data_IF_284076723815
#
_entry.id   IF_284076723815
#
_cell.length_a   1.000
_cell.length_b   1.000
_cell.length_c   1.000
_cell.angle_alpha   90.00
_cell.angle_beta   90.00
_cell.angle_gamma   90.00
#
_symmetry.space_group_name_H-M   'P 1'
#
loop_
_entity.id
_entity.type
_entity.pdbx_description
1 polymer ?
#
# COMPACT_ATOMS: atom_id res chain seq x y z
N UNK A 1 16.46 11.83 4.03
CA UNK A 1 15.86 10.71 3.47
C UNK A 1 14.35 10.49 4.77
N UNK A 2 13.36 10.22 3.78
CA UNK A 2 12.53 10.88 4.65
C UNK A 2 12.51 9.24 5.66
N UNK A 3 12.23 9.48 7.17
CA UNK A 3 12.09 9.05 8.38
C UNK A 3 10.62 7.91 8.00
N UNK A 4 11.05 6.60 7.62
CA UNK A 4 9.87 5.17 7.55
C UNK A 4 9.51 4.88 8.61
N UNK A 5 9.77 5.30 9.92
CA UNK A 5 9.35 4.43 10.94
C UNK A 5 8.39 4.41 11.03
N UNK A 6 7.16 5.31 11.25
CA UNK A 6 6.02 5.75 11.15
C UNK A 6 5.18 4.90 10.50
N UNK A 7 5.32 4.79 8.71
CA UNK A 7 5.18 3.66 7.95
C UNK A 7 4.73 2.58 8.61
N UNK A 8 6.10 1.75 8.90
CA UNK A 8 6.14 0.42 9.49
C UNK A 8 5.61 0.24 10.57
N UNK A 9 5.25 1.10 11.48
CA UNK A 9 4.00 0.96 12.61
C UNK A 9 2.80 0.80 12.82
N UNK A 10 2.38 1.82 11.26
CA UNK A 10 1.32 2.34 10.97
C UNK A 10 0.56 0.30 10.01
N UNK A 11 1.33 -0.02 9.23
CA UNK A 11 1.19 -1.34 8.73
C UNK A 11 1.53 -2.56 9.26
N UNK A 12 1.92 -2.62 10.46
CA UNK A 12 2.08 -3.37 11.00
C UNK A 12 0.71 -3.68 12.07
N UNK A 13 0.75 -2.27 12.88
CA UNK A 13 -0.51 -2.13 13.15
C UNK A 13 -1.88 -3.04 12.73
N UNK A 14 -1.89 -2.51 11.96
CA UNK A 14 -3.18 -3.17 10.59
C UNK A 14 -2.77 -4.15 10.18
N UNK A 15 -1.76 -4.97 10.05
CA UNK A 15 -1.68 -6.22 9.59
C UNK A 15 -1.92 -7.10 10.61
N UNK A 16 -1.57 -6.83 11.69
CA UNK A 16 -2.40 -7.77 13.19
C UNK A 16 -3.81 -7.41 13.38
N UNK A 17 -4.25 -6.44 12.67
CA UNK A 17 -6.14 -6.39 13.12
C UNK A 17 -6.39 -7.40 11.93
N UNK A 18 -5.70 -7.49 10.50
CA UNK A 18 -6.37 -8.14 9.63
C UNK A 18 -5.80 -9.98 10.13
N UNK A 19 -4.95 -10.09 10.89
CA UNK A 19 -4.32 -11.73 11.27
C UNK A 19 -5.32 -11.89 12.33
N UNK A 20 -5.55 -11.00 12.94
CA UNK A 20 -6.68 -11.51 14.12
C UNK A 20 -8.08 -11.27 14.18
N UNK A 21 -8.68 -10.90 12.94
CA UNK A 21 -10.05 -10.77 12.33
C UNK A 21 -10.77 -12.02 12.03
N UNK A 22 -11.58 -12.26 12.21
CA UNK A 22 -13.08 -13.22 12.25
C UNK A 22 -13.07 -13.61 10.82
N UNK A 23 -13.47 -14.73 10.61
CA UNK A 23 -13.43 -14.68 9.03
C UNK A 23 -14.37 -14.13 8.37
N UNK A 24 -15.86 -14.36 9.32
CA UNK A 24 -17.07 -13.75 9.00
C UNK A 24 -16.90 -12.26 8.68
N UNK A 25 -16.28 -11.54 9.40
CA UNK A 25 -15.66 -10.24 9.21
C UNK A 25 -14.67 -9.88 8.39
N UNK A 26 -14.01 -10.38 8.01
CA UNK A 26 -12.71 -10.37 6.89
C UNK A 26 -13.09 -10.71 5.13
N UNK A 27 -13.94 -11.68 5.33
CA UNK A 27 -15.21 -11.84 4.16
C UNK A 27 -16.08 -10.76 4.34
N UNK A 28 -16.58 -9.95 5.47
CA UNK A 28 -17.88 -9.17 4.84
C UNK A 28 -17.81 -8.07 3.99
N UNK A 29 -18.38 -7.33 3.16
CA UNK A 29 -18.03 -6.17 1.98
C UNK A 29 -17.91 -4.78 3.19
N UNK A 30 -17.18 -3.98 2.51
CA UNK A 30 -17.03 -2.89 2.96
C UNK A 30 -17.55 -2.16 1.49
N UNK A 31 -17.79 -0.76 1.49
CA UNK A 31 -17.88 0.08 0.22
C UNK A 31 -16.70 0.33 -0.52
N UNK A 32 -17.24 0.14 -1.57
CA UNK A 32 -15.94 -0.09 -2.75
C UNK A 32 -15.31 -1.44 -2.73
N UNK A 33 -15.08 -2.80 -2.05
CA UNK A 33 -14.61 -3.75 -1.91
C UNK A 33 -15.57 -4.88 -1.45
N UNK A 34 -15.12 -6.17 -2.06
CA UNK A 34 -15.85 -7.27 -1.96
C UNK A 34 -15.74 -8.03 -0.36
N UNK A 35 -15.05 -7.46 0.30
CA UNK A 35 -14.70 -7.46 1.26
C UNK A 35 -13.51 -6.88 1.90
N UNK A 36 -13.65 -6.87 3.13
CA UNK A 36 -12.46 -6.24 3.89
C UNK A 36 -10.62 -6.83 3.67
N UNK A 37 -11.18 -8.16 3.29
CA UNK A 37 -9.98 -8.91 2.78
C UNK A 37 -9.38 -8.23 1.23
N UNK A 38 -10.25 -8.01 0.70
CA UNK A 38 -10.15 -7.31 -0.92
C UNK A 38 -9.42 -5.77 -0.44
N UNK A 39 -10.46 -5.58 0.41
CA UNK A 39 -9.49 -3.85 0.35
C UNK A 39 -8.20 -4.22 0.83
N UNK A 40 -7.76 -4.84 1.56
CA UNK A 40 -6.59 -5.07 2.35
C UNK A 40 -5.12 -4.99 1.00
N UNK A 41 -6.06 -5.91 0.44
CA UNK A 41 -5.34 -6.42 -0.86
C UNK A 41 -4.74 -5.72 -1.72
N UNK A 42 -6.05 -4.95 -2.08
CA UNK A 42 -5.49 -3.39 -3.11
C UNK A 42 -4.89 -2.36 -2.44
N UNK A 43 -4.52 -2.51 -0.93
CA UNK A 43 -3.79 -1.55 -0.33
C UNK A 43 -2.27 -2.33 -0.63
N UNK A 44 -2.45 -3.56 -0.27
CA UNK A 44 -0.94 -3.99 -0.71
C UNK A 44 -0.56 -4.22 -1.72
N UNK A 45 -1.55 -3.68 -2.67
CA UNK A 45 -0.76 -3.99 -4.14
C UNK A 45 -0.45 -2.17 -4.03
N UNK A 46 -1.14 -1.58 -3.79
CA UNK A 46 -0.27 -0.11 -3.94
C UNK A 46 0.68 -0.09 -3.35
N UNK A 47 0.83 -0.98 -2.04
CA UNK A 47 2.26 -0.63 -1.51
C UNK A 47 3.43 -1.01 -2.25
N UNK A 48 3.28 -1.96 -2.82
CA UNK A 48 4.03 -2.86 -3.29
C UNK A 48 4.12 -1.99 -4.62
N UNK A 49 3.65 -1.33 -5.34
CA UNK A 49 3.76 -0.43 -6.49
C UNK A 49 4.37 0.55 -6.43
N UNK A 50 4.11 0.95 -5.08
CA UNK A 50 5.41 2.22 -5.08
C UNK A 50 6.44 1.84 -4.19
N UNK A 51 6.30 0.76 -4.06
CA UNK A 51 8.35 0.21 -3.30
C UNK A 51 9.18 0.35 -4.64
N UNK A 52 7.85 -0.35 -6.18
CA UNK A 52 8.80 -0.51 -7.16
C UNK A 52 9.20 0.47 -8.18
N UNK A 53 8.54 1.71 -7.64
CA UNK A 53 8.49 3.06 -8.14
C UNK A 53 9.43 3.56 -7.36
N UNK A 54 10.05 3.88 -6.16
CA UNK A 54 10.46 4.39 -5.43
C UNK A 54 12.43 3.85 -6.08
N UNK A 55 12.44 2.34 -6.27
CA UNK A 55 13.51 1.60 -6.98
C UNK A 55 13.67 1.78 -8.34
N UNK A 56 12.52 2.28 -9.10
CA UNK A 56 12.59 3.08 -10.33
C UNK A 56 12.60 1.92 -11.30
N UNK A 57 11.89 0.46 -10.66
CA UNK A 57 11.72 -0.84 -11.32
C UNK A 57 9.73 -1.14 -11.47
N UNK A 58 9.79 -1.61 -12.80
CA UNK A 58 8.16 -1.85 -13.02
C UNK A 58 7.40 -2.26 -12.38
N UNK A 59 6.35 -2.21 -12.72
CA UNK A 59 5.05 -2.68 -11.50
C UNK A 59 5.40 -4.78 -12.11
N UNK A 60 4.91 -4.90 -10.82
CA UNK A 60 4.95 -6.16 -11.38
C UNK A 60 3.19 -6.76 -10.61
N UNK A 61 2.86 -7.77 -10.82
CA UNK A 61 2.25 -8.90 -10.39
C UNK A 61 2.17 -9.07 -9.00
N UNK A 62 1.13 -8.45 -8.20
CA UNK A 62 1.00 -8.92 -6.81
C UNK A 62 -0.13 -10.39 -6.90
N UNK A 63 -0.19 -11.37 -6.90
CA UNK A 63 -1.02 -12.52 -6.49
C UNK A 63 -1.89 -11.74 -5.23
N UNK A 64 -2.97 -12.48 -5.47
CA UNK A 64 -4.49 -13.06 -4.34
C UNK A 64 -3.68 -14.09 -3.87
N UNK A 65 -3.30 -14.53 -2.36
CA UNK A 65 -2.86 -15.34 -1.78
C UNK A 65 -4.01 -16.17 -0.77
N UNK A 66 -4.85 -15.78 -1.09
CA UNK A 66 -6.37 -15.44 -0.37
C UNK A 66 -6.84 -14.42 0.95
N UNK A 67 -7.38 -15.02 1.74
CA UNK A 67 -8.13 -13.72 2.42
C UNK A 67 -6.97 -14.11 3.81
N UNK A 68 -7.24 -15.07 4.37
CA UNK A 68 -6.08 -15.59 5.68
C UNK A 68 -4.66 -14.97 5.33
N UNK A 69 -4.08 -14.46 4.21
CA UNK A 69 -2.46 -14.36 3.74
C UNK A 69 -2.82 -12.36 3.89
N UNK A 70 -3.68 -11.93 3.61
CA UNK A 70 -3.45 -10.98 3.45
C UNK A 70 -2.52 -9.63 4.54
N UNK A 71 -3.17 -10.21 5.44
CA UNK A 71 -2.03 -9.29 6.98
C UNK A 71 -0.57 -9.32 6.39
N UNK A 72 -0.06 -10.75 6.06
CA UNK A 72 1.20 -11.06 6.24
C UNK A 72 1.76 -10.06 4.63
N UNK A 73 0.88 -10.65 3.75
CA UNK A 73 1.16 -9.63 2.08
C UNK A 73 1.05 -8.16 2.64
N UNK A 74 0.18 -7.77 3.40
CA UNK A 74 0.07 -6.03 3.79
C UNK A 74 1.54 -5.93 4.49
N UNK A 75 2.39 -6.80 5.55
CA UNK A 75 3.08 -6.64 6.12
C UNK A 75 4.46 -6.48 5.04
N UNK A 76 4.91 -7.50 4.78
CA UNK A 76 5.70 -7.16 3.71
C UNK A 76 5.61 -5.74 2.83
N UNK A 77 4.89 -5.69 2.39
CA UNK A 77 4.44 -5.31 1.16
C UNK A 77 4.77 -3.22 1.78
N UNK A 78 4.39 -3.23 2.99
CA UNK A 78 4.83 -2.43 3.54
C UNK A 78 6.26 -1.98 4.35
N UNK A 79 6.44 -2.77 4.31
CA UNK A 79 8.10 -2.60 4.79
C UNK A 79 8.90 -2.74 3.74
N UNK A 80 8.36 -3.08 2.61
CA UNK A 80 9.53 -3.05 0.99
C UNK A 80 9.64 -1.30 0.89
N UNK A 81 8.10 -0.93 1.42
CA UNK A 81 8.27 0.45 0.82
C UNK A 81 9.20 1.81 1.78
N UNK A 82 8.63 0.82 3.03
CA UNK A 82 9.74 1.71 4.19
C UNK A 82 11.20 1.27 3.66
N UNK A 83 11.48 0.91 3.15
CA UNK A 83 12.88 0.19 2.98
C UNK A 83 13.55 1.01 1.57
N UNK A 84 12.53 0.84 0.76
CA UNK A 84 12.94 1.74 -0.33
C UNK A 84 12.92 3.12 -0.80
N UNK A 85 12.19 3.76 0.62
CA UNK A 85 12.40 4.94 1.08
C UNK A 85 13.48 5.63 1.89
N UNK A 86 13.81 4.44 2.15
CA UNK A 86 14.88 4.51 3.12
C UNK A 86 16.36 4.76 2.38
N UNK A 87 16.71 4.01 1.58
CA UNK A 87 17.49 4.08 0.54
C UNK A 87 17.06 4.90 -0.85
N UNK A 88 16.28 5.83 -0.70
CA UNK A 88 16.18 6.86 -1.90
C UNK A 88 17.12 7.60 -1.95
N UNK A 89 17.82 8.35 -2.75
CA UNK A 89 18.40 9.09 -2.53
C UNK A 89 17.71 10.70 -2.51
N UNK A 90 18.54 11.61 -1.80
CA UNK A 90 17.93 12.90 -1.75
C UNK A 90 17.55 13.48 -2.63
N UNK A 91 16.42 14.51 -3.05
CA UNK A 91 15.99 14.80 -4.54
C UNK A 91 15.40 13.90 -5.23
N UNK A 92 15.54 12.57 -5.03
CA UNK A 92 14.70 11.32 -6.12
C UNK A 92 13.63 11.61 -6.41
N UNK A 93 12.99 11.73 -7.25
CA UNK A 93 11.54 11.41 -8.40
C UNK A 93 10.81 10.18 -8.20
N UNK A 94 9.86 9.87 -7.51
CA UNK A 94 8.84 9.03 -7.45
C UNK A 94 7.77 8.80 -8.33
N UNK A 95 7.54 7.94 -9.15
CA UNK A 95 6.08 8.12 -10.08
C UNK A 95 5.10 7.21 -9.59
N UNK A 96 4.36 7.51 -8.46
CA UNK A 96 3.69 6.85 -7.74
C UNK A 96 2.03 6.10 -8.39
N UNK A 97 1.38 5.06 -7.99
CA UNK A 97 0.85 4.33 -8.73
C UNK A 97 -0.92 5.35 -8.44
N UNK A 98 -1.71 4.66 -9.30
CA UNK A 98 -2.75 6.00 -9.07
C UNK A 98 -3.22 4.93 -7.69
N UNK A 99 -4.60 5.46 -7.42
CA UNK A 99 -4.85 5.23 -6.23
C UNK A 99 -5.41 3.92 -5.68
N UNK A 100 -5.17 3.40 -4.74
CA UNK A 100 -5.69 1.83 -4.53
C UNK A 100 -6.74 1.09 -4.86
N UNK A 101 -7.67 1.76 -4.39
CA UNK A 101 -9.00 1.56 -5.40
C UNK A 101 -9.41 2.23 -6.76
N UNK A 102 -8.89 3.32 -7.26
CA UNK A 102 -8.86 3.90 -7.93
C UNK A 102 -9.65 3.51 -9.30
N UNK A 103 -9.94 4.04 -10.29
CA UNK A 103 -10.47 2.89 -11.53
C UNK A 103 -9.17 3.65 -12.50
N UNK A 104 -8.40 4.37 -12.35
CA UNK A 104 -7.00 4.70 -13.29
C UNK A 104 -6.03 3.86 -12.35
N UNK A 105 -5.49 3.38 -11.24
CA UNK A 105 -4.84 2.74 -11.00
C UNK A 105 -4.01 1.41 -11.91
N UNK A 106 -4.34 1.31 -12.87
CA UNK A 106 -3.99 0.57 -14.26
C UNK A 106 -3.55 1.42 -14.89
N UNK A 107 -3.94 2.27 -14.87
CA UNK A 107 -3.69 3.35 -16.08
C UNK A 107 -2.66 4.19 -15.98
N UNK A 108 -1.73 4.16 -14.91
CA UNK A 108 -0.42 4.46 -14.82
C UNK A 108 0.02 5.96 -15.49
N UNK A 109 -0.47 5.87 -16.76
CA UNK A 109 -0.37 7.35 -17.23
C UNK A 109 -0.77 8.22 -16.81
N UNK A 110 -1.80 8.61 -16.24
CA UNK A 110 -2.29 9.92 -15.52
C UNK A 110 -1.10 10.10 -14.94
N UNK A 111 -0.11 9.36 -14.50
CA UNK A 111 0.98 10.31 -14.43
C UNK A 111 1.44 11.17 -15.02
N UNK A 112 1.64 12.28 -15.17
CA UNK A 112 1.77 13.33 -15.75
C UNK A 112 3.26 13.34 -15.82
N UNK A 113 3.60 12.64 -15.72
CA UNK A 113 5.72 12.74 -15.78
C UNK A 113 6.12 13.43 -14.94
N UNK A 114 5.40 14.02 -13.94
CA UNK A 114 5.84 14.36 -12.60
C UNK A 114 6.43 13.59 -11.78
N UNK A 115 7.26 13.20 -11.03
CA UNK A 115 6.91 12.49 -9.74
C UNK A 115 6.74 13.23 -8.45
N UNK A 116 7.02 12.77 -7.50
CA UNK A 116 6.48 13.26 -6.17
C UNK A 116 8.12 12.74 -5.12
N UNK A 117 8.29 13.76 -4.46
CA UNK A 117 9.80 13.26 -3.51
C UNK A 117 9.55 12.25 -2.45
N UNK A 118 10.24 11.83 -1.81
CA UNK A 118 9.97 10.73 -0.63
C UNK A 118 9.25 11.09 0.35
N UNK A 119 9.29 11.99 0.80
CA UNK A 119 8.48 12.92 1.93
C UNK A 119 7.05 12.80 1.73
N UNK A 120 6.04 13.19 0.04
CA UNK A 120 5.14 13.01 -0.66
C UNK A 120 4.39 11.45 -0.36
N UNK A 121 5.55 10.42 -0.87
CA UNK A 121 5.51 9.05 -1.01
C UNK A 121 4.99 8.79 0.40
N UNK A 122 5.83 8.97 1.30
CA UNK A 122 5.76 8.62 2.72
C UNK A 122 3.85 8.91 3.09
N UNK A 123 3.97 10.03 2.94
CA UNK A 123 2.16 11.21 3.26
C UNK A 123 1.20 10.24 2.64
N UNK A 124 1.46 10.07 1.68
CA UNK A 124 0.74 9.05 0.50
C UNK A 124 0.11 7.86 1.12
N UNK A 125 1.59 6.74 1.43
CA UNK A 125 1.47 6.01 2.10
C UNK A 125 0.68 5.67 3.33
N UNK A 126 0.66 6.90 4.57
CA UNK A 126 0.20 6.77 5.53
C UNK A 126 -1.33 6.98 5.42
N UNK A 127 -1.16 8.10 4.38
CA UNK A 127 -2.75 8.29 3.91
C UNK A 127 -3.74 6.99 3.82
N UNK A 128 -3.00 6.03 2.44
CA UNK A 128 -3.72 5.00 2.12
C UNK A 128 -3.78 4.08 3.40
N UNK A 129 -2.71 3.89 4.37
CA UNK A 129 -3.15 2.82 5.13
C UNK A 129 -4.45 3.46 6.26
N UNK A 130 -3.93 4.98 6.23
CA UNK A 130 -5.44 5.24 7.23
C UNK A 130 -6.78 5.05 7.12
N UNK A 131 -6.71 5.17 5.83
CA UNK A 131 -8.21 5.34 4.98
C UNK A 131 -8.48 3.72 5.01
N UNK A 132 -8.27 2.91 4.76
CA UNK A 132 -8.24 1.41 4.65
C UNK A 132 -8.67 1.00 5.80
N UNK A 133 -7.53 1.32 6.76
CA UNK A 133 -7.88 1.00 8.31
C UNK A 133 -9.80 1.74 9.48
N UNK A 134 -10.00 2.44 8.42
CA UNK A 134 -11.02 3.49 8.81
C UNK A 134 -11.75 2.92 8.22
N UNK A 135 -11.66 2.54 6.96
CA UNK A 135 -12.89 1.64 5.96
C UNK A 135 -13.25 0.28 6.29
N UNK A 136 -12.23 -0.71 6.90
CA UNK A 136 -12.73 -2.04 7.48
C UNK A 136 -12.46 -1.72 9.25
N UNK A 137 -12.75 -0.83 9.53
CA UNK A 137 -12.98 -0.37 11.39
C UNK A 137 -13.63 -1.50 11.76
#
# INVERSE_FOLDING_TARGET
>A
MPEATPLVEAVDSLADRFRSMPQSRLLGAVPGHASRAAAALALARWLAGAARAAEGLAVRDFPDAGAFAVGDQLAVAGHDLAAALAALPEGARVLLPGPADGPGAADGAGANGTGVDGAAVLAGALAEVAATAELCA
#
